data_IF_805308273865
#
_entry.id   IF_805308273865
#
_cell.length_a   1.000
_cell.length_b   1.000
_cell.length_c   1.000
_cell.angle_alpha   90.00
_cell.angle_beta   90.00
_cell.angle_gamma   90.00
#
_symmetry.space_group_name_H-M   'P 1'
#
loop_
_entity.id
_entity.type
_entity.pdbx_description
1 polymer ?
#
# COMPACT_ATOMS: atom_id res chain seq x y z
N UNK A 1 -49.83 -30.91 -28.35
CA UNK A 1 -50.66 -30.35 -26.63
C UNK A 1 -48.78 -29.74 -26.49
N UNK A 2 -48.56 -28.54 -26.24
CA UNK A 2 -47.25 -28.28 -24.74
C UNK A 2 -47.25 -28.10 -23.90
N UNK A 3 -47.04 -29.21 -23.33
CA UNK A 3 -47.09 -29.33 -21.81
C UNK A 3 -45.93 -27.91 -21.03
N UNK A 4 -47.21 -26.76 -20.82
CA UNK A 4 -46.32 -26.16 -20.04
C UNK A 4 -45.94 -26.44 -18.61
N UNK A 5 -44.48 -25.82 -18.38
CA UNK A 5 -44.23 -26.58 -16.68
C UNK A 5 -45.03 -26.00 -15.81
N UNK A 6 -45.07 -26.37 -14.90
CA UNK A 6 -45.93 -26.37 -13.65
C UNK A 6 -44.99 -24.85 -12.70
N UNK A 7 -45.66 -24.20 -12.09
CA UNK A 7 -44.66 -23.58 -11.08
C UNK A 7 -43.71 -24.45 -10.33
N UNK A 8 -43.67 -25.61 -9.69
CA UNK A 8 -42.46 -26.97 -9.36
C UNK A 8 -41.68 -27.07 -10.35
N UNK A 9 -42.26 -26.72 -11.60
CA UNK A 9 -41.44 -27.37 -12.58
C UNK A 9 -40.43 -26.09 -12.71
N UNK A 10 -40.71 -24.94 -12.76
CA UNK A 10 -40.28 -24.01 -13.26
C UNK A 10 -39.44 -23.27 -11.95
N UNK A 11 -39.72 -23.86 -11.18
CA UNK A 11 -38.66 -23.88 -9.36
C UNK A 11 -37.32 -24.47 -9.79
N UNK A 12 -38.10 -25.64 -9.96
CA UNK A 12 -37.43 -26.51 -10.37
C UNK A 12 -35.89 -26.72 -10.75
N UNK A 13 -36.19 -25.51 -12.41
CA UNK A 13 -35.54 -25.70 -13.52
C UNK A 13 -34.50 -24.21 -13.04
N UNK A 14 -35.24 -22.95 -12.18
CA UNK A 14 -34.74 -22.18 -11.97
C UNK A 14 -33.50 -22.28 -10.64
N UNK A 15 -33.84 -23.36 -9.58
CA UNK A 15 -32.79 -23.77 -8.97
C UNK A 15 -31.38 -24.54 -9.36
N UNK A 16 -31.57 -25.39 -10.40
CA UNK A 16 -31.22 -26.20 -11.32
C UNK A 16 -29.88 -25.42 -12.15
N UNK A 17 -30.75 -24.19 -12.53
CA UNK A 17 -29.83 -22.92 -13.39
C UNK A 17 -29.40 -22.21 -12.29
N UNK A 18 -29.77 -21.90 -11.26
CA UNK A 18 -28.76 -20.91 -10.65
C UNK A 18 -27.68 -21.53 -9.67
N UNK A 19 -27.31 -23.17 -9.50
CA UNK A 19 -26.42 -24.28 -9.35
C UNK A 19 -25.48 -24.24 -10.72
N UNK A 20 -25.71 -23.84 -11.86
CA UNK A 20 -24.70 -23.93 -12.78
C UNK A 20 -24.53 -22.24 -13.33
N UNK A 21 -24.94 -21.15 -12.97
CA UNK A 21 -24.89 -19.72 -13.38
C UNK A 21 -22.97 -19.51 -12.63
N UNK A 22 -22.13 -19.52 -13.01
CA UNK A 22 -21.08 -19.15 -12.11
C UNK A 22 -21.22 -17.71 -11.45
N UNK A 23 -21.05 -18.07 -10.37
CA UNK A 23 -21.07 -16.43 -9.42
C UNK A 23 -19.98 -16.01 -9.72
N UNK A 24 -20.36 -14.51 -10.78
CA UNK A 24 -18.84 -13.59 -11.57
C UNK A 24 -18.73 -12.89 -10.43
N UNK A 25 -17.76 -12.81 -9.87
CA UNK A 25 -17.42 -11.87 -9.07
C UNK A 25 -17.56 -10.72 -9.69
N UNK A 26 -17.54 -9.58 -8.99
CA UNK A 26 -17.41 -7.89 -9.46
C UNK A 26 -16.21 -7.35 -9.17
N UNK A 27 -15.74 -6.68 -9.54
CA UNK A 27 -14.47 -5.78 -8.98
C UNK A 27 -14.56 -5.07 -8.32
N UNK A 28 -13.30 -5.53 -7.53
CA UNK A 28 -13.16 -5.11 -6.13
C UNK A 28 -12.19 -3.64 -6.42
N UNK A 29 -13.13 -2.55 -5.52
CA UNK A 29 -12.83 -1.17 -5.48
C UNK A 29 -11.41 -1.04 -4.59
N UNK A 30 -11.37 -1.61 -3.50
CA UNK A 30 -10.36 -1.48 -2.49
C UNK A 30 -8.80 -2.12 -3.42
N UNK A 31 -7.91 -1.76 -3.20
CA UNK A 31 -6.09 -1.76 -3.30
C UNK A 31 -5.44 -2.63 -2.32
N UNK A 32 -5.01 -3.71 -2.64
CA UNK A 32 -4.13 -4.63 -1.64
C UNK A 32 -5.19 -5.30 -0.66
N UNK A 33 -6.23 -5.93 -1.38
CA UNK A 33 -7.67 -6.48 -0.69
C UNK A 33 -7.28 -7.72 -0.03
N UNK A 34 -6.12 -8.06 -0.45
CA UNK A 34 -5.96 -9.67 0.59
C UNK A 34 -4.43 -9.60 1.70
N UNK A 35 -4.26 -8.00 1.47
CA UNK A 35 -3.06 -7.52 2.11
C UNK A 35 -1.72 -8.27 2.30
N UNK A 36 -1.33 -8.48 0.94
CA UNK A 36 -0.31 -9.22 0.80
C UNK A 36 0.98 -8.36 0.12
N UNK A 37 0.74 -7.16 -0.27
CA UNK A 37 1.29 -6.06 -0.69
C UNK A 37 1.78 -5.32 0.52
N UNK A 38 3.24 -5.50 0.88
CA UNK A 38 3.57 -4.99 2.21
C UNK A 38 5.22 -4.25 1.97
N UNK A 39 4.92 -3.68 1.45
CA UNK A 39 7.02 -3.17 0.70
C UNK A 39 7.15 -2.25 2.31
N UNK A 40 6.76 -2.04 3.04
CA UNK A 40 7.04 -1.11 4.26
C UNK A 40 7.82 -2.59 5.21
N UNK A 41 7.48 -3.83 5.00
CA UNK A 41 7.84 -4.94 5.19
C UNK A 41 7.63 -4.73 7.19
N UNK A 42 6.11 -4.31 6.96
CA UNK A 42 5.59 -4.04 8.20
C UNK A 42 4.76 -5.57 8.95
N UNK A 43 5.50 -5.85 10.18
CA UNK A 43 5.25 -7.33 11.13
C UNK A 43 3.98 -6.65 11.97
N UNK A 44 3.87 -5.81 12.55
CA UNK A 44 2.51 -5.29 13.73
C UNK A 44 2.77 -4.22 14.37
N UNK A 45 1.91 -3.67 15.03
CA UNK A 45 1.29 -3.07 15.45
C UNK A 45 0.26 -3.16 16.96
N UNK A 46 0.76 -3.17 18.20
CA UNK A 46 -0.66 -3.21 18.91
C UNK A 46 -1.05 -2.35 19.87
N UNK A 47 -2.16 -1.61 19.91
CA UNK A 47 -2.63 -0.77 20.51
C UNK A 47 -1.90 0.65 20.99
N UNK A 48 -0.87 1.11 20.03
CA UNK A 48 -0.39 2.20 19.86
C UNK A 48 -1.07 3.59 20.77
N UNK A 49 -0.87 3.65 22.07
CA UNK A 49 -1.89 5.00 22.66
C UNK A 49 -1.48 5.95 22.67
N UNK A 50 0.04 6.10 21.57
CA UNK A 50 0.30 7.43 21.93
C UNK A 50 0.72 8.26 20.55
N UNK A 51 0.05 6.91 19.45
CA UNK A 51 -0.44 7.44 17.99
C UNK A 51 -1.61 8.27 18.13
N UNK A 52 -1.10 9.89 17.56
CA UNK A 52 -1.90 10.77 17.69
C UNK A 52 -2.65 10.84 16.20
N UNK A 53 -2.54 10.18 15.53
CA UNK A 53 -2.70 10.10 13.78
C UNK A 53 -2.63 8.61 13.06
N UNK A 54 -3.11 8.53 12.10
CA UNK A 54 -3.56 7.36 11.23
C UNK A 54 -2.47 7.08 10.94
N UNK A 55 -1.82 5.33 11.43
CA UNK A 55 -0.83 4.94 11.17
C UNK A 55 -0.83 3.73 9.72
N UNK A 56 0.05 3.90 8.45
CA UNK A 56 -0.15 3.09 7.54
C UNK A 56 0.71 2.02 7.95
N UNK A 57 -0.53 0.98 7.75
CA UNK A 57 0.94 -0.60 7.90
C UNK A 57 0.88 -1.66 6.67
N UNK A 58 0.26 -2.42 6.39
CA UNK A 58 0.52 -2.84 5.09
C UNK A 58 0.23 -2.16 4.01
N UNK A 59 0.42 -1.68 2.60
CA UNK A 59 0.10 -1.08 1.71
C UNK A 59 -0.99 -1.26 1.94
N UNK A 60 -1.42 0.45 1.94
CA UNK A 60 -3.04 1.26 1.62
C UNK A 60 -3.64 0.88 2.63
N UNK A 61 -3.51 -0.06 3.72
CA UNK A 61 -4.02 -0.17 5.05
C UNK A 61 -3.41 0.61 6.00
N UNK A 62 -4.50 0.99 6.62
CA UNK A 62 -3.96 1.89 7.71
C UNK A 62 -4.88 1.35 9.66
N UNK A 63 -4.38 1.56 10.47
CA UNK A 63 -5.11 1.43 11.54
C UNK A 63 -5.32 3.23 12.29
N UNK A 64 -6.20 3.49 13.21
CA UNK A 64 -6.50 4.65 13.78
C UNK A 64 -5.65 4.84 15.09
N UNK A 65 -6.07 5.38 16.06
CA UNK A 65 -5.63 5.56 17.27
C UNK A 65 -6.27 4.32 18.25
N UNK A 66 -5.65 3.41 18.91
CA UNK A 66 -6.24 3.08 19.64
C UNK A 66 -6.54 1.39 19.08
N UNK A 67 -6.03 1.47 17.43
CA UNK A 67 -6.23 0.30 16.96
C UNK A 67 -5.09 -0.36 16.50
N UNK A 68 -4.74 -1.74 16.06
CA UNK A 68 -3.70 -2.72 15.53
C UNK A 68 -3.63 -3.31 14.44
N UNK A 69 -2.54 -3.94 14.18
CA UNK A 69 -2.73 -5.16 12.93
C UNK A 69 -1.43 -5.93 13.25
N UNK A 70 -1.75 -6.99 12.90
CA UNK A 70 -0.41 -8.05 12.96
C UNK A 70 -0.19 -8.72 11.70
N UNK A 71 0.86 -8.64 10.84
CA UNK A 71 0.81 -9.84 9.42
C UNK A 71 1.31 -11.48 10.28
N UNK A 72 0.32 -12.36 9.93
CA UNK A 72 0.39 -13.56 9.89
C UNK A 72 1.40 -14.25 8.88
N UNK A 73 2.26 -15.27 9.51
CA UNK A 73 3.10 -16.33 8.63
C UNK A 73 2.48 -16.68 7.55
N UNK A 74 1.12 -17.14 7.40
CA UNK A 74 -0.15 -17.41 6.61
C UNK A 74 -0.79 -16.93 5.31
N UNK A 75 0.15 -15.50 5.89
CA UNK A 75 -0.97 -14.22 4.84
C UNK A 75 -1.90 -13.73 5.20
N UNK A 76 -2.14 -14.28 6.61
CA UNK A 76 -3.91 -13.30 6.98
C UNK A 76 -2.96 -12.22 7.66
N UNK A 77 -3.88 -11.67 8.31
CA UNK A 77 -4.04 -10.41 9.45
C UNK A 77 -4.73 -10.54 10.21
N UNK A 78 -4.22 -10.37 11.75
CA UNK A 78 -5.08 -10.41 12.89
C UNK A 78 -4.77 -8.79 13.27
N UNK A 79 -6.26 -8.27 13.16
CA UNK A 79 -6.52 -7.25 13.60
C UNK A 79 -7.04 -6.78 15.10
N UNK A 80 -6.98 -5.38 15.87
CA UNK A 80 -7.90 -5.16 16.95
C UNK A 80 -8.13 -4.03 16.65
N UNK A 81 -9.21 -3.99 17.07
CA UNK A 81 -10.18 -3.00 17.25
C UNK A 81 -10.83 -2.44 15.60
N UNK A 82 -9.62 -2.74 14.65
CA UNK A 82 -9.86 -2.06 13.37
C UNK A 82 -9.11 -1.75 12.05
N UNK A 83 -9.28 -1.84 11.47
CA UNK A 83 -8.39 -0.94 10.59
C UNK A 83 -9.68 0.08 8.60
N UNK A 84 -8.74 0.58 8.12
CA UNK A 84 -9.11 1.25 6.87
C UNK A 84 -8.08 1.25 6.07
N UNK A 85 -9.02 1.42 4.71
CA UNK A 85 -8.55 1.81 3.88
C UNK A 85 -9.37 3.38 3.45
N UNK A 86 -8.71 4.30 2.87
CA UNK A 86 -9.32 5.70 1.98
C UNK A 86 -9.49 5.16 0.75
N UNK A 87 -10.83 5.55 0.02
CA UNK A 87 -10.89 5.03 -1.56
C UNK A 87 -11.12 6.38 -2.38
N UNK A 88 -10.12 6.71 -3.33
CA UNK A 88 -10.25 8.04 -4.47
C UNK A 88 -11.07 8.22 -5.16
N UNK A 89 -11.73 7.36 -5.49
CA UNK A 89 -13.09 7.54 -6.31
C UNK A 89 -14.13 7.71 -5.63
N UNK A 90 -15.31 8.48 -6.13
CA UNK A 90 -16.50 8.39 -5.39
C UNK A 90 -17.32 7.66 -6.46
N UNK A 91 -18.10 5.96 -5.54
CA UNK A 91 -18.45 4.91 -5.86
C UNK A 91 -19.59 5.11 -5.65
N UNK A 92 -20.73 6.10 -4.97
CA UNK A 92 -21.97 6.38 -5.00
C UNK A 92 -22.25 5.33 -3.38
N UNK A 93 -23.31 5.35 -3.32
CA UNK A 93 -24.10 4.93 -1.90
C UNK A 93 -24.66 3.30 -2.56
N UNK A 94 -24.56 2.97 -3.72
CA UNK A 94 -25.19 2.05 -3.76
C UNK A 94 -23.80 0.63 -3.98
N UNK A 95 -23.08 0.12 -3.00
CA UNK A 95 -21.93 -0.44 -2.85
C UNK A 95 -22.07 -1.49 -1.73
N UNK A 96 -21.65 -2.85 -1.63
CA UNK A 96 -21.37 -3.69 -0.72
C UNK A 96 -20.15 -3.65 -0.64
N UNK A 97 -20.18 -3.96 0.55
CA UNK A 97 -18.80 -4.04 1.99
C UNK A 97 -18.67 -5.19 2.50
N UNK A 98 -17.69 -6.22 2.28
CA UNK A 98 -17.55 -7.11 2.91
C UNK A 98 -16.35 -7.98 3.30
N UNK A 99 -15.88 -8.83 4.15
CA UNK A 99 -15.04 -9.19 4.26
C UNK A 99 -14.39 -10.60 4.89
N UNK A 100 -13.27 -11.46 4.86
CA UNK A 100 -13.05 -12.86 5.10
C UNK A 100 -12.86 -13.13 6.48
N UNK A 101 -13.09 -13.33 6.86
CA UNK A 101 -13.09 -13.84 8.75
C UNK A 101 -12.78 -15.13 8.38
N UNK A 102 -11.46 -15.17 9.01
CA UNK A 102 -11.14 -16.81 9.76
C UNK A 102 -11.23 -17.34 10.72
N UNK A 103 -11.22 -16.42 11.89
CA UNK A 103 -11.73 -16.24 12.96
C UNK A 103 -11.52 -15.14 13.99
N UNK A 104 -12.13 -15.12 14.96
CA UNK A 104 -13.16 -14.08 15.81
C UNK A 104 -14.39 -13.44 14.99
N UNK A 105 -14.64 -12.08 14.88
CA UNK A 105 -15.63 -11.53 14.33
C UNK A 105 -15.10 -10.44 13.82
N UNK A 106 -15.61 -9.67 12.90
CA UNK A 106 -15.43 -8.43 12.20
C UNK A 106 -16.34 -7.73 11.12
N UNK A 107 -16.71 -6.59 10.90
CA UNK A 107 -17.69 -6.69 10.14
C UNK A 107 -17.04 -5.70 9.03
N UNK A 108 -17.29 -5.26 7.95
CA UNK A 108 -17.28 -4.02 6.76
C UNK A 108 -18.26 -3.03 6.75
N UNK A 109 -17.22 -2.15 6.78
CA UNK A 109 -18.57 -0.90 6.44
C UNK A 109 -17.73 -0.24 5.13
N UNK A 110 -18.50 1.09 4.58
CA UNK A 110 -18.54 2.06 3.55
C UNK A 110 -18.32 3.02 4.34
N UNK A 111 -17.85 4.43 4.50
CA UNK A 111 -18.80 6.00 4.27
C UNK A 111 -18.26 6.38 2.92
N UNK A 112 -19.49 6.72 2.15
CA UNK A 112 -19.53 7.44 1.57
C UNK A 112 -19.35 9.16 1.15
N UNK A 113 -19.49 9.70 2.38
CA UNK A 113 -19.22 11.29 2.90
C UNK A 113 -17.72 11.44 3.06
N UNK A 114 -17.12 10.05 4.04
CA UNK A 114 -16.27 10.33 4.09
C UNK A 114 -15.24 9.43 3.19
N UNK A 115 -15.09 8.72 2.15
CA UNK A 115 -14.85 7.84 1.16
C UNK A 115 -14.34 6.71 2.29
N UNK A 116 -14.66 5.94 3.13
CA UNK A 116 -13.53 5.31 4.40
C UNK A 116 -14.14 4.35 3.77
N UNK A 117 -13.50 2.60 3.52
CA UNK A 117 -13.71 1.28 4.04
C UNK A 117 -13.40 1.06 5.23
N UNK A 118 -14.14 0.76 6.30
CA UNK A 118 -13.37 0.25 7.09
C UNK A 118 -13.89 -1.15 7.71
N UNK A 119 -12.53 -1.60 8.37
CA UNK A 119 -13.21 -3.15 9.21
C UNK A 119 -13.43 -2.60 10.73
N UNK A 120 -14.33 -3.14 11.14
CA UNK A 120 -14.05 -3.16 12.84
C UNK A 120 -14.57 -4.52 13.47
N UNK A 121 -13.57 -4.76 14.59
CA UNK A 121 -14.25 -6.17 15.48
C UNK A 121 -15.07 -6.19 16.35
N UNK A 122 -15.68 -6.83 16.73
CA UNK A 122 -16.87 -6.98 17.65
C UNK A 122 -15.93 -8.49 18.86
N UNK A 123 -15.39 -7.68 19.85
CA UNK A 123 -14.24 -8.27 20.44
C UNK A 123 -13.28 -7.71 20.27
N UNK A 124 -12.01 -8.44 20.99
CA UNK A 124 -10.97 -7.90 21.61
C UNK A 124 -10.18 -8.15 19.49
N UNK A 125 -10.29 -8.53 18.96
CA UNK A 125 -9.49 -9.45 17.65
C UNK A 125 -10.14 -9.95 16.63
N UNK A 126 -10.00 -10.24 15.64
CA UNK A 126 -9.85 -11.07 14.42
C UNK A 126 -8.91 -11.11 13.57
N UNK A 127 -8.86 -12.18 13.17
CA UNK A 127 -8.23 -13.01 12.00
C UNK A 127 -8.53 -12.64 10.70
N UNK A 128 -8.33 -11.77 9.83
CA UNK A 128 -9.01 -11.94 8.37
C UNK A 128 -7.87 -12.16 6.96
N UNK A 129 -8.87 -12.74 6.19
CA UNK A 129 -8.08 -13.12 4.56
C UNK A 129 -7.81 -12.37 3.45
N UNK A 130 -9.08 -11.68 3.69
CA UNK A 130 -9.96 -10.42 2.41
C UNK A 130 -10.44 -9.76 2.94
N UNK A 131 -10.75 -8.33 2.09
CA UNK A 131 -11.86 -7.25 2.14
C UNK A 131 -12.31 -7.45 0.78
N UNK A 132 -13.44 -6.80 0.69
CA UNK A 132 -14.41 -6.72 -0.58
C UNK A 132 -15.12 -4.89 -0.55
N UNK A 133 -14.63 -4.24 -1.24
CA UNK A 133 -16.15 -3.30 -1.82
C UNK A 133 -16.49 -3.27 -3.06
N UNK A 134 -17.14 -3.41 -3.69
CA UNK A 134 -18.06 -3.67 -4.86
C UNK A 134 -19.21 -2.73 -5.19
N UNK A 135 -19.54 -2.43 -6.56
CA UNK A 135 -20.32 -2.23 -6.75
C UNK A 135 -21.92 -2.76 -7.31
N UNK A 136 -22.94 -2.16 -6.29
CA UNK A 136 -24.24 -3.15 -5.90
C UNK A 136 -24.82 -3.61 -4.72
N UNK A 137 -25.81 -4.05 -4.38
CA UNK A 137 -26.38 -4.06 -3.46
C UNK A 137 -25.99 -5.50 -2.53
N UNK A 138 -25.36 -7.09 -3.33
CA UNK A 138 -25.38 -8.33 -3.17
C UNK A 138 -23.51 -8.55 -3.14
N UNK A 139 -23.49 -8.78 -2.03
CA UNK A 139 -21.85 -9.59 -2.33
C UNK A 139 -22.05 -10.68 -3.05
N UNK A 140 -20.89 -10.69 -4.02
CA UNK A 140 -20.15 -11.80 -4.66
C UNK A 140 -18.89 -12.25 -4.33
N UNK A 141 -18.50 -13.36 -4.43
CA UNK A 141 -17.00 -14.31 -4.09
C UNK A 141 -16.18 -12.79 -4.54
N UNK A 142 -15.43 -13.36 -3.28
CA UNK A 142 -13.93 -12.77 -3.51
C UNK A 142 -13.68 -13.12 -4.46
N UNK A 143 -12.60 -13.02 -5.16
CA UNK A 143 -11.31 -13.20 -6.54
C UNK A 143 -10.46 -12.34 -5.82
N UNK A 144 -9.17 -13.12 -5.93
CA UNK A 144 -7.61 -12.33 -5.33
C UNK A 144 -7.07 -11.93 -6.79
N UNK A 145 -6.90 -10.81 -6.28
CA UNK A 145 -6.07 -9.79 -7.06
C UNK A 145 -4.86 -10.47 -8.38
N UNK A 146 -4.66 -9.91 -9.36
CA UNK A 146 -2.92 -10.36 -9.70
C UNK A 146 -1.77 -9.68 -8.68
N UNK A 147 -1.33 -10.46 -8.32
CA UNK A 147 -0.28 -9.93 -7.45
C UNK A 147 0.68 -8.17 -7.94
N UNK A 148 1.09 -8.38 -9.54
CA UNK A 148 2.01 -7.67 -10.16
C UNK A 148 0.74 -6.20 -10.49
N UNK A 149 -0.03 -6.27 -10.69
CA UNK A 149 -1.04 -5.41 -11.14
C UNK A 149 -1.51 -4.26 -9.70
N UNK A 150 -1.34 -5.35 -8.86
CA UNK A 150 -1.84 -4.97 -7.26
C UNK A 150 -0.65 -4.46 -6.81
N UNK A 151 0.56 -4.85 -6.84
CA UNK A 151 1.97 -3.92 -6.60
C UNK A 151 1.38 -2.55 -7.35
N UNK A 152 1.76 -2.52 -8.58
CA UNK A 152 1.36 -1.35 -9.15
C UNK A 152 0.63 -0.31 -8.76
N UNK A 153 -0.62 -0.72 -8.39
CA UNK A 153 -1.45 0.04 -7.71
C UNK A 153 -1.13 0.80 -5.89
N UNK A 154 -0.98 -0.10 -5.86
CA UNK A 154 0.20 0.23 -4.19
C UNK A 154 1.32 1.32 -4.70
N UNK A 155 2.15 0.96 -5.40
CA UNK A 155 3.45 1.97 -5.86
C UNK A 155 2.74 3.51 -5.96
N UNK A 156 1.69 3.61 -6.29
CA UNK A 156 0.87 4.95 -6.71
C UNK A 156 1.10 5.63 -5.46
N UNK A 157 1.34 5.02 -4.70
CA UNK A 157 0.62 5.49 -2.95
C UNK A 157 1.86 5.74 -2.03
N UNK A 158 2.87 4.24 -2.30
CA UNK A 158 3.64 4.32 -1.24
C UNK A 158 5.48 3.50 -2.56
N UNK A 159 6.50 3.92 -2.23
CA UNK A 159 7.49 3.41 -3.12
C UNK A 159 8.70 3.29 -2.21
N UNK A 160 9.79 2.20 -2.19
CA UNK A 160 10.94 1.97 -1.81
C UNK A 160 12.25 2.60 -3.07
N UNK A 161 12.83 3.02 -3.09
CA UNK A 161 14.44 2.94 -3.79
C UNK A 161 15.34 2.89 -2.91
N UNK A 162 15.79 1.85 -3.58
CA UNK A 162 17.22 1.32 -3.25
C UNK A 162 18.42 2.44 -3.65
N UNK A 163 19.14 3.39 -3.13
CA UNK A 163 20.06 3.94 -3.72
C UNK A 163 21.25 3.93 -3.80
N UNK A 164 21.84 2.22 -3.27
CA UNK A 164 23.13 1.68 -4.36
C UNK A 164 23.61 1.88 -5.40
N UNK A 165 24.50 2.39 -5.95
CA UNK A 165 24.88 2.80 -7.24
C UNK A 165 24.56 3.77 -7.56
N UNK A 166 23.28 4.56 -7.31
CA UNK A 166 22.63 5.53 -7.80
C UNK A 166 23.88 6.79 -8.55
N UNK A 167 24.13 7.30 -9.71
CA UNK A 167 24.50 8.34 -9.95
C UNK A 167 24.56 9.34 -9.26
N UNK A 168 25.44 10.15 -9.03
CA UNK A 168 24.96 11.77 -8.39
C UNK A 168 25.77 12.46 -9.85
N UNK A 169 25.22 14.06 -9.56
CA UNK A 169 26.19 15.36 -10.00
C UNK A 169 26.75 15.80 -9.33
N UNK A 170 27.66 16.76 -9.51
CA UNK A 170 28.56 17.35 -8.81
C UNK A 170 27.50 18.80 -9.17
N UNK A 171 27.46 19.53 -7.82
CA UNK A 171 26.58 20.89 -7.96
C UNK A 171 28.18 21.99 -8.01
N UNK A 172 28.20 21.96 -6.26
CA UNK A 172 28.77 22.73 -5.89
C UNK A 172 30.29 21.87 -4.90
N UNK A 173 30.92 22.96 -4.44
CA UNK A 173 31.86 22.73 -3.57
C UNK A 173 31.07 21.56 -2.45
N UNK A 174 30.17 22.08 -1.76
CA UNK A 174 29.29 21.64 -1.04
C UNK A 174 28.14 20.89 -0.79
N UNK A 175 27.84 20.92 -1.87
CA UNK A 175 26.22 19.83 -2.79
C UNK A 175 26.34 19.46 -3.90
N UNK A 176 25.78 18.09 -3.68
CA UNK A 176 25.90 16.96 -5.02
C UNK A 176 24.33 17.24 -4.90
N UNK A 177 23.78 16.58 -6.43
CA UNK A 177 22.39 16.48 -6.15
C UNK A 177 22.33 15.40 -7.13
N UNK A 178 21.20 14.31 -6.95
CA UNK A 178 20.86 13.37 -7.87
C UNK A 178 18.94 13.45 -8.14
N UNK A 179 18.82 12.92 -8.95
CA UNK A 179 17.29 12.68 -9.59
C UNK A 179 16.88 10.71 -9.41
N UNK A 180 16.07 10.53 -8.60
CA UNK A 180 15.38 8.88 -8.28
C UNK A 180 13.59 8.98 -9.37
N UNK A 181 13.79 8.48 -10.66
CA UNK A 181 12.43 8.66 -11.23
C UNK A 181 11.62 7.40 -10.19
N UNK A 182 10.29 7.70 -10.33
CA UNK A 182 9.52 6.94 -9.54
C UNK A 182 9.22 5.76 -10.49
N UNK A 183 9.02 4.57 -9.47
CA UNK A 183 8.86 3.43 -10.37
C UNK A 183 7.79 2.99 -11.22
N UNK A 184 6.19 3.80 -10.80
CA UNK A 184 5.10 4.76 -11.55
C UNK A 184 4.97 6.06 -11.02
N UNK A 185 3.98 6.71 -11.91
CA UNK A 185 3.99 7.80 -11.22
C UNK A 185 2.84 8.15 -10.43
N UNK A 186 3.61 8.61 -8.76
CA UNK A 186 2.56 8.71 -7.76
C UNK A 186 1.30 9.97 -7.74
N UNK A 187 0.50 9.68 -7.13
CA UNK A 187 -0.27 10.55 -6.42
C UNK A 187 0.17 11.87 -5.44
N UNK A 188 -0.64 12.62 -5.28
CA UNK A 188 -1.12 13.86 -4.28
C UNK A 188 0.34 14.09 -3.97
N UNK A 189 0.16 15.05 -2.75
CA UNK A 189 1.33 15.41 -1.40
C UNK A 189 2.00 14.12 -1.66
N UNK A 190 3.42 14.06 -1.61
CA UNK A 190 3.89 13.22 -1.52
C UNK A 190 5.49 14.02 -0.65
N UNK A 191 5.71 12.56 0.20
CA UNK A 191 6.75 13.17 1.39
C UNK A 191 7.76 12.11 1.33
N UNK A 192 9.32 12.37 0.71
CA UNK A 192 10.37 11.68 0.78
C UNK A 192 11.04 11.54 1.86
N UNK A 193 11.22 10.22 2.65
CA UNK A 193 11.97 9.93 3.82
C UNK A 193 13.22 9.54 3.48
N UNK A 194 14.62 9.76 3.79
CA UNK A 194 15.84 9.10 3.22
C UNK A 194 15.74 8.30 5.02
N UNK A 195 15.94 7.00 4.44
CA UNK A 195 16.53 6.11 6.25
C UNK A 195 17.94 5.46 5.65
N UNK A 196 18.84 5.78 6.53
CA UNK A 196 19.68 4.99 6.61
C UNK A 196 21.07 5.82 6.59
N UNK A 197 22.27 5.08 6.48
CA UNK A 197 23.67 6.12 6.66
C UNK A 197 23.86 5.79 4.96
N UNK A 198 24.02 6.76 4.86
CA UNK A 198 24.73 7.09 3.22
C UNK A 198 26.28 7.20 2.82
N UNK A 199 26.72 7.28 2.16
CA UNK A 199 28.48 7.46 1.69
C UNK A 199 28.12 7.97 -0.05
N UNK A 200 28.99 8.37 -0.11
CA UNK A 200 29.25 8.74 -1.14
C UNK A 200 30.72 8.50 -2.25
N UNK A 201 31.01 7.58 -2.71
CA UNK A 201 32.24 7.05 -3.66
C UNK A 201 32.50 8.15 -5.16
N UNK A 202 33.70 7.99 -5.50
CA UNK A 202 34.15 8.06 -6.55
C UNK A 202 35.21 6.95 -7.38
N UNK A 203 34.58 7.15 -8.64
CA UNK A 203 35.43 6.22 -9.81
C UNK A 203 36.96 5.98 -8.82
N UNK A 204 37.78 7.24 -8.58
CA UNK A 204 39.27 6.99 -7.83
C UNK A 204 39.58 6.48 -7.11
N UNK A 205 38.38 5.50 -6.08
CA UNK A 205 38.02 4.98 -4.90
C UNK A 205 38.18 6.15 -3.78
N UNK A 206 37.81 7.05 -3.87
CA UNK A 206 37.72 8.07 -2.45
C UNK A 206 36.52 7.81 -2.23
N UNK A 207 36.23 7.81 -0.79
CA UNK A 207 34.41 7.82 -0.48
C UNK A 207 34.82 8.56 0.65
N UNK A 208 33.16 9.21 0.83
CA UNK A 208 33.00 10.20 2.03
C UNK A 208 32.04 10.00 2.65
N UNK A 209 31.77 10.28 3.74
CA UNK A 209 30.59 9.90 4.64
C UNK A 209 30.18 10.73 5.17
N UNK A 210 29.11 11.38 6.10
CA UNK A 210 28.57 12.38 6.69
C UNK A 210 27.65 13.28 6.04
N UNK A 211 27.29 13.15 4.94
CA UNK A 211 26.41 14.09 4.06
C UNK A 211 25.07 14.31 4.53
N UNK A 212 24.56 15.24 4.81
CA UNK A 212 23.16 15.39 4.64
C UNK A 212 22.51 15.56 3.26
N UNK A 213 21.61 14.45 3.80
CA UNK A 213 20.69 14.19 2.59
C UNK A 213 19.53 14.84 2.62
N UNK A 214 18.75 15.43 1.79
CA UNK A 214 17.91 16.20 1.81
C UNK A 214 17.02 16.10 0.61
N UNK A 215 15.76 15.39 0.43
CA UNK A 215 14.94 15.53 -0.15
C UNK A 215 13.90 17.12 -0.40
N UNK A 216 14.90 17.28 -1.45
CA UNK A 216 13.94 19.08 -1.94
C UNK A 216 12.65 19.18 -2.44
N UNK A 217 12.60 18.02 -3.31
CA UNK A 217 11.17 17.82 -3.64
C UNK A 217 10.82 16.44 -4.55
N UNK A 218 9.17 16.09 -4.38
CA UNK A 218 8.82 15.04 -4.99
C UNK A 218 7.64 15.23 -5.44
N UNK A 219 8.12 14.71 -7.00
CA UNK A 219 6.84 15.02 -7.79
C UNK A 219 6.39 13.37 -8.45
N UNK A 220 5.42 13.49 -9.42
CA UNK A 220 4.66 11.93 -9.87
C UNK A 220 5.74 10.93 -10.51
N UNK A 221 6.73 11.63 -10.86
CA UNK A 221 7.72 11.16 -11.82
C UNK A 221 8.72 10.72 -11.05
N UNK A 222 9.23 11.48 -9.97
CA UNK A 222 10.41 11.12 -9.02
C UNK A 222 10.57 12.19 -7.80
N UNK A 223 11.76 12.36 -7.18
CA UNK A 223 12.18 12.84 -6.36
C UNK A 223 13.55 13.11 -6.64
N UNK A 224 14.00 14.67 -6.48
CA UNK A 224 15.35 15.37 -6.48
C UNK A 224 15.59 15.17 -5.06
N UNK A 225 17.25 15.04 -5.32
CA UNK A 225 17.59 14.82 -3.76
C UNK A 225 19.20 15.53 -3.68
N UNK A 226 19.51 16.04 -2.95
CA UNK A 226 20.58 17.21 -2.31
C UNK A 226 21.53 16.54 -1.26
N UNK A 227 22.28 16.45 -1.32
CA UNK A 227 23.61 16.25 -0.55
C UNK A 227 24.61 17.04 -0.07
N UNK A 228 24.58 17.42 1.62
CA UNK A 228 25.27 18.24 1.44
C UNK A 228 26.49 17.88 2.64
N UNK A 229 27.52 18.36 2.24
CA UNK A 229 28.39 18.27 2.96
C UNK A 229 29.79 19.62 2.85
N UNK A 230 29.98 20.45 3.86
CA UNK A 230 31.28 21.29 3.89
C UNK A 230 32.53 20.48 2.77
N UNK A 231 32.73 21.53 2.05
CA UNK A 231 33.92 20.84 1.46
C UNK A 231 34.29 19.83 1.45
N UNK A 232 33.03 18.69 0.74
CA UNK A 232 33.83 17.19 0.52
C UNK A 232 34.74 16.85 0.11
N UNK A 233 35.29 17.80 -1.26
CA UNK A 233 36.60 17.21 -1.31
C UNK A 233 36.50 16.48 -3.05
N UNK A 234 34.92 15.83 -3.03
CA UNK A 234 35.05 15.91 -4.61
C UNK A 234 34.80 16.02 -5.43
N UNK A 235 35.64 16.14 -6.22
CA UNK A 235 35.38 16.70 -7.90
C UNK A 235 35.52 16.03 -8.84
N UNK A 236 35.06 16.45 -9.85
CA UNK A 236 34.07 16.41 -11.30
C UNK A 236 34.09 14.66 -11.87
N UNK A 237 34.39 13.98 -11.22
CA UNK A 237 34.66 11.89 -11.21
C UNK A 237 32.92 11.40 -11.17
N UNK A 238 32.84 10.57 -11.61
CA UNK A 238 31.37 9.92 -11.47
C UNK A 238 31.26 9.60 -10.46
N UNK A 239 30.37 10.20 -9.74
CA UNK A 239 29.62 9.97 -7.99
C UNK A 239 29.10 8.50 -8.01
N UNK A 240 29.12 8.28 -7.34
CA UNK A 240 27.74 6.98 -6.92
C UNK A 240 27.55 7.06 -5.39
N UNK A 241 26.00 7.10 -5.11
CA UNK A 241 25.79 6.55 -3.51
C UNK A 241 26.14 5.02 -3.32
N UNK A 242 27.06 4.79 -2.12
CA UNK A 242 27.31 3.54 -1.48
C UNK A 242 26.01 3.49 -0.56
N UNK A 243 25.05 3.35 -1.05
CA UNK A 243 23.92 2.21 0.23
C UNK A 243 24.57 0.90 0.88
N UNK A 244 25.01 0.46 1.63
CA UNK A 244 25.43 -0.60 2.22
C UNK A 244 24.06 -1.56 2.03
N UNK A 245 24.06 -2.89 2.30
CA UNK A 245 22.93 -3.35 1.94
C UNK A 245 21.96 -3.51 3.10
N UNK A 246 22.06 -2.92 3.96
CA UNK A 246 21.21 -2.59 5.05
C UNK A 246 20.87 -1.14 5.46
N UNK A 247 20.97 -0.14 4.62
CA UNK A 247 20.54 1.30 4.96
C UNK A 247 20.76 2.28 4.04
N UNK A 248 20.05 2.06 2.92
CA UNK A 248 20.37 3.61 2.23
C UNK A 248 18.61 3.62 1.22
N UNK A 249 17.87 3.60 1.75
CA UNK A 249 16.65 3.60 1.09
C UNK A 249 15.76 5.04 1.42
N UNK A 250 15.15 5.42 0.23
CA UNK A 250 14.01 6.31 -0.02
C UNK A 250 12.84 5.51 -0.11
N UNK A 251 12.18 6.05 0.87
CA UNK A 251 10.73 5.99 1.26
C UNK A 251 9.76 7.16 0.64
N UNK A 252 9.00 6.94 -0.25
CA UNK A 252 7.72 8.34 -0.94
C UNK A 252 6.80 7.28 -0.70
N UNK A 253 6.13 8.65 0.01
CA UNK A 253 4.82 8.53 0.50
C UNK A 253 3.46 9.16 -0.01
N UNK A 254 2.69 8.87 -0.22
CA UNK A 254 1.46 9.70 -1.03
C UNK A 254 0.10 9.32 -0.48
N UNK A 255 -0.13 8.70 0.76
CA UNK A 255 -0.92 8.33 1.36
C UNK A 255 -2.22 9.17 1.84
N UNK A 256 -3.10 8.70 2.01
CA UNK A 256 -4.31 9.88 2.09
C UNK A 256 -4.87 10.13 3.42
#
# INVERSE_FOLDING_TARGET
>A
MYDYLDSDGVQAVLEAVKGKIPTVSNPNLLINPDFKINQREFKGIQFPSDLKHIYYTVDRWAVQPGQGMIVNSDGTVTIYGGCIQKIEKDVGDNVTASVGVVSGSAVANYDPQTKTFSITTDGESAIISWAKLEIGSVATPFSPPNPTTELIKCQRYYQIHNLARQRIWYYTADTLVFFLPNKVPMRGNRKALINGTLSIFSLDNKSQSGFNFVAEWAVADGVKIRAEKTAHGLTDAILYVNGLPSGGQIEIEAEI
#
